data_IF_228953347020
#
_entry.id   IF_228953347020
#
_cell.length_a   1.000
_cell.length_b   1.000
_cell.length_c   1.000
_cell.angle_alpha   90.00
_cell.angle_beta   90.00
_cell.angle_gamma   90.00
#
_symmetry.space_group_name_H-M   'P 1'
#
loop_
_entity.id
_entity.type
_entity.pdbx_description
1 polymer ?
#
# COMPACT_ATOMS: atom_id res chain seq x y z
N UNK A 1 -50.10 -24.39 -21.96
CA UNK A 1 -48.72 -24.84 -22.72
C UNK A 1 -47.36 -23.97 -22.47
N UNK A 2 -46.99 -24.68 -21.44
CA UNK A 2 -45.55 -23.57 -20.90
C UNK A 2 -44.46 -23.65 -22.42
N UNK A 3 -43.71 -22.38 -22.56
CA UNK A 3 -43.04 -22.04 -23.36
C UNK A 3 -42.59 -20.94 -22.56
N UNK A 4 -40.71 -20.80 -21.98
CA UNK A 4 -40.88 -19.94 -21.17
C UNK A 4 -39.80 -18.55 -22.66
N UNK A 5 -39.48 -17.33 -22.29
CA UNK A 5 -37.87 -17.41 -22.18
C UNK A 5 -37.39 -16.87 -20.93
N UNK A 6 -36.40 -18.19 -20.50
CA UNK A 6 -35.32 -17.23 -19.72
C UNK A 6 -34.46 -16.67 -20.58
N UNK A 7 -33.91 -15.54 -19.50
CA UNK A 7 -32.56 -14.32 -19.52
C UNK A 7 -32.86 -13.18 -19.58
N UNK A 8 -33.13 -12.39 -18.75
CA UNK A 8 -33.04 -11.02 -18.81
C UNK A 8 -32.93 -10.34 -17.44
N UNK A 9 -31.77 -10.57 -16.47
CA UNK A 9 -30.79 -9.32 -16.90
C UNK A 9 -30.42 -9.19 -15.34
N UNK A 10 -29.29 -9.96 -15.25
CA UNK A 10 -28.61 -10.00 -13.82
C UNK A 10 -27.47 -8.61 -13.30
N UNK A 11 -27.84 -7.48 -13.97
CA UNK A 11 -27.16 -6.67 -14.28
C UNK A 11 -27.66 -5.32 -13.58
N UNK A 12 -28.13 -4.88 -12.32
CA UNK A 12 -28.70 -3.80 -11.50
C UNK A 12 -27.18 -3.21 -11.70
N UNK A 13 -27.17 -2.11 -12.37
CA UNK A 13 -25.55 -1.77 -12.87
C UNK A 13 -25.67 -0.52 -11.19
N UNK A 14 -25.10 -0.58 -9.88
CA UNK A 14 -24.88 0.43 -8.67
C UNK A 14 -24.05 1.58 -9.50
N UNK A 15 -24.95 2.51 -9.32
CA UNK A 15 -24.05 4.06 -9.67
C UNK A 15 -23.23 4.17 -8.67
N UNK A 16 -21.88 4.07 -8.75
CA UNK A 16 -20.70 5.02 -7.88
C UNK A 16 -21.35 6.47 -8.05
N UNK A 17 -21.96 6.68 -6.31
CA UNK A 17 -21.95 7.83 -6.09
C UNK A 17 -20.66 8.51 -5.36
N UNK A 18 -20.12 9.54 -6.81
CA UNK A 18 -19.16 9.73 -7.29
C UNK A 18 -19.58 11.30 -6.39
N UNK A 19 -19.14 11.56 -4.82
CA UNK A 19 -19.45 12.97 -3.98
C UNK A 19 -18.21 14.00 -4.17
N UNK A 20 -19.36 14.42 -5.08
CA UNK A 20 -18.56 15.98 -5.65
C UNK A 20 -18.36 17.34 -4.29
N UNK A 21 -16.87 16.82 -3.99
CA UNK A 21 -16.39 17.96 -3.08
C UNK A 21 -16.32 19.46 -3.87
N UNK A 22 -17.25 20.44 -3.64
CA UNK A 22 -16.66 21.71 -3.81
C UNK A 22 -16.79 22.58 -2.99
N UNK A 23 -15.40 23.18 -3.51
CA UNK A 23 -14.68 23.87 -2.71
C UNK A 23 -14.84 25.55 -2.78
N UNK A 24 -15.60 26.23 -1.76
CA UNK A 24 -15.95 27.51 -1.71
C UNK A 24 -14.77 28.56 -1.50
N UNK A 25 -15.03 29.49 -2.48
CA UNK A 25 -14.36 30.74 -2.68
C UNK A 25 -13.80 31.75 -1.89
N UNK A 26 -12.65 31.41 -0.81
CA UNK A 26 -13.00 32.06 0.29
C UNK A 26 -11.93 33.81 0.37
N UNK A 27 -13.51 34.03 0.77
CA UNK A 27 -13.41 36.08 1.23
C UNK A 27 -12.71 36.60 2.53
N UNK A 28 -11.26 37.06 1.97
CA UNK A 28 -10.37 37.35 2.71
C UNK A 28 -10.22 38.84 3.52
N UNK A 29 -10.67 38.80 4.80
CA UNK A 29 -11.06 40.36 4.99
C UNK A 29 -10.06 40.29 6.33
N UNK A 30 -8.71 41.58 6.26
CA UNK A 30 -7.96 42.18 6.92
C UNK A 30 -8.37 42.48 8.04
N UNK A 31 -8.43 42.88 9.17
CA UNK A 31 -8.03 43.57 10.00
C UNK A 31 -7.69 43.02 11.73
N UNK A 32 -6.19 43.96 11.76
CA UNK A 32 -5.66 43.92 13.20
C UNK A 32 -6.40 44.48 14.45
N UNK A 33 -6.49 44.52 15.26
CA UNK A 33 -6.24 45.04 16.69
C UNK A 33 -6.33 44.15 17.94
N UNK A 34 -4.91 44.68 18.64
CA UNK A 34 -4.21 44.23 19.77
C UNK A 34 -4.69 43.98 20.98
N UNK A 35 -4.22 42.99 21.55
CA UNK A 35 -4.32 42.41 23.19
C UNK A 35 -4.95 42.94 24.10
N UNK A 36 -5.54 42.56 24.75
CA UNK A 36 -5.72 42.52 26.78
C UNK A 36 -6.20 41.53 27.04
N UNK A 37 -5.94 40.69 28.24
CA UNK A 37 -6.36 39.30 28.51
C UNK A 37 -7.24 39.73 29.99
N UNK A 38 -8.59 39.91 29.84
CA UNK A 38 -9.50 39.31 31.37
C UNK A 38 -10.32 37.95 30.43
N UNK A 39 -9.98 37.68 32.40
CA UNK A 39 -10.66 35.99 32.65
C UNK A 39 -12.21 36.04 33.09
N UNK A 40 -12.81 35.42 32.47
CA UNK A 40 -14.22 34.99 32.70
C UNK A 40 -15.58 34.86 32.19
N UNK A 41 -16.07 34.12 31.17
CA UNK A 41 -17.06 33.39 31.21
C UNK A 41 -17.45 32.59 30.02
N UNK A 42 -17.88 31.60 30.56
CA UNK A 42 -18.97 29.99 29.35
C UNK A 42 -18.72 30.46 28.10
N UNK A 43 -18.35 31.16 26.94
CA UNK A 43 -18.86 31.19 25.87
C UNK A 43 -18.60 30.06 25.13
N UNK A 44 -19.63 29.35 24.01
CA UNK A 44 -19.32 28.69 22.83
C UNK A 44 -18.65 29.18 21.93
N UNK A 45 -16.87 29.61 22.22
CA UNK A 45 -16.27 30.23 20.96
C UNK A 45 -15.94 29.17 20.09
N UNK A 46 -16.68 29.39 18.76
CA UNK A 46 -15.68 28.90 17.60
C UNK A 46 -14.36 28.33 17.70
N UNK A 47 -13.71 27.79 18.08
CA UNK A 47 -12.42 27.96 17.86
C UNK A 47 -11.90 28.14 16.25
N UNK A 48 -11.00 29.24 16.12
CA UNK A 48 -10.64 29.24 14.32
C UNK A 48 -9.68 27.88 14.22
N UNK A 49 -10.20 27.41 13.51
CA UNK A 49 -9.36 26.29 13.05
C UNK A 49 -7.44 26.75 13.10
N UNK A 50 -6.56 26.16 13.90
CA UNK A 50 -5.86 26.99 14.04
C UNK A 50 -4.73 25.92 13.34
N UNK A 51 -4.13 26.93 12.25
CA UNK A 51 -3.20 25.91 10.79
C UNK A 51 -2.76 25.04 11.46
N UNK A 52 -3.08 23.85 11.61
CA UNK A 52 -2.24 22.25 12.17
C UNK A 52 -0.78 22.69 11.43
N UNK A 53 0.15 23.13 11.88
CA UNK A 53 1.63 22.72 11.44
C UNK A 53 1.40 21.66 12.25
N UNK A 54 1.96 20.39 11.60
CA UNK A 54 2.15 18.91 12.31
C UNK A 54 3.25 18.81 12.96
N UNK A 55 3.77 18.94 13.73
CA UNK A 55 4.52 18.98 15.06
C UNK A 55 4.16 17.58 15.58
N UNK A 56 5.01 16.91 15.03
CA UNK A 56 5.31 15.29 15.69
C UNK A 56 5.68 15.52 16.94
N UNK A 57 4.63 15.51 18.23
CA UNK A 57 5.14 15.35 19.42
C UNK A 57 5.28 14.19 19.91
N UNK A 58 6.79 14.66 20.02
CA UNK A 58 7.38 13.44 21.21
C UNK A 58 6.33 12.74 22.21
N UNK A 59 6.38 11.41 22.36
CA UNK A 59 5.62 10.34 23.87
C UNK A 59 5.81 11.07 24.95
N UNK A 60 7.00 11.87 24.94
CA UNK A 60 7.03 12.82 26.64
C UNK A 60 6.59 13.84 26.61
N UNK A 61 5.68 14.73 25.55
CA UNK A 61 4.74 15.51 25.21
C UNK A 61 3.56 15.70 24.86
N UNK A 62 2.99 13.95 25.15
CA UNK A 62 1.58 13.82 25.47
C UNK A 62 1.26 13.72 26.16
N UNK A 63 0.16 14.20 26.45
CA UNK A 63 -0.53 14.12 27.67
C UNK A 63 -1.55 12.27 28.75
N UNK A 64 -0.86 12.70 29.47
CA UNK A 64 -0.81 11.09 30.24
C UNK A 64 -1.69 10.30 29.22
N UNK A 65 -3.08 10.61 29.09
CA UNK A 65 -3.75 9.86 28.81
C UNK A 65 -3.86 9.45 26.98
N UNK A 66 -2.71 9.83 26.77
CA UNK A 66 -2.64 9.63 25.14
C UNK A 66 -1.29 8.55 24.76
N UNK A 67 -0.64 8.45 26.18
CA UNK A 67 1.00 7.74 26.15
C UNK A 67 0.22 6.33 25.98
N UNK A 68 1.26 5.47 25.34
CA UNK A 68 1.58 4.33 25.31
C UNK A 68 1.54 3.60 26.45
N UNK A 69 1.29 2.28 26.82
CA UNK A 69 1.23 1.87 28.03
C UNK A 69 2.67 0.84 28.13
N UNK A 70 3.53 1.13 28.84
CA UNK A 70 4.93 0.60 28.97
C UNK A 70 4.69 -0.97 28.60
N UNK A 71 5.47 -1.57 28.29
CA UNK A 71 5.27 -3.15 27.51
C UNK A 71 5.83 -4.11 28.28
N UNK A 72 5.36 -5.00 28.70
CA UNK A 72 5.96 -5.99 29.55
C UNK A 72 6.93 -6.76 28.99
N UNK A 73 7.99 -7.18 29.57
CA UNK A 73 8.88 -8.41 29.24
C UNK A 73 8.10 -9.35 28.04
N UNK A 74 6.94 -9.96 28.82
CA UNK A 74 7.21 -11.21 28.45
C UNK A 74 5.57 -10.92 26.64
N UNK A 75 5.45 -9.52 26.89
CA UNK A 75 5.16 -9.20 25.51
C UNK A 75 6.09 -8.44 24.80
N UNK A 76 7.08 -8.18 24.78
CA UNK A 76 8.54 -7.88 23.90
C UNK A 76 8.92 -8.96 23.50
N UNK A 77 9.05 -9.84 24.52
CA UNK A 77 9.66 -11.56 23.54
C UNK A 77 8.61 -11.74 22.64
N UNK A 78 7.25 -12.12 23.03
CA UNK A 78 6.38 -12.34 21.98
C UNK A 78 6.17 -11.81 20.84
N UNK A 79 6.23 -9.98 20.89
CA UNK A 79 6.36 -9.77 19.57
C UNK A 79 7.35 -10.37 18.64
N UNK A 80 8.78 -9.85 19.54
CA UNK A 80 9.84 -10.29 18.73
C UNK A 80 9.73 -11.91 18.18
N UNK A 81 9.83 -12.34 19.27
CA UNK A 81 9.33 -14.26 18.20
C UNK A 81 8.49 -13.90 16.75
N UNK A 82 7.15 -13.53 17.25
CA UNK A 82 6.18 -13.39 15.79
C UNK A 82 6.91 -12.61 14.80
N UNK A 83 7.63 -11.58 15.24
CA UNK A 83 8.45 -10.25 14.34
C UNK A 83 9.74 -11.38 13.28
N UNK A 84 10.28 -12.24 14.48
CA UNK A 84 11.73 -12.78 13.78
C UNK A 84 11.26 -13.87 12.82
N UNK A 85 10.47 -14.78 13.61
CA UNK A 85 9.41 -15.74 12.72
C UNK A 85 9.32 -15.14 11.41
N UNK A 86 7.96 -14.44 11.25
CA UNK A 86 8.15 -13.72 9.86
C UNK A 86 9.05 -13.05 8.39
N UNK A 87 9.90 -12.56 9.82
CA UNK A 87 11.36 -12.39 8.47
C UNK A 87 11.97 -13.57 8.29
N UNK A 88 12.05 -14.88 9.06
CA UNK A 88 12.52 -15.82 9.04
C UNK A 88 12.31 -16.61 7.67
N UNK A 89 10.78 -16.78 7.98
CA UNK A 89 10.33 -17.19 6.94
C UNK A 89 9.93 -16.58 5.31
N UNK A 90 9.91 -14.86 5.46
CA UNK A 90 9.52 -13.85 4.28
C UNK A 90 11.18 -14.26 3.92
N UNK A 91 12.38 -14.46 4.38
CA UNK A 91 13.81 -14.51 4.02
C UNK A 91 14.01 -15.65 2.95
N UNK A 92 13.54 -17.04 3.24
CA UNK A 92 13.33 -18.30 2.90
C UNK A 92 12.90 -18.12 1.85
N UNK A 93 11.56 -18.12 1.70
CA UNK A 93 10.45 -18.11 0.48
C UNK A 93 11.05 -16.71 -0.62
N UNK A 94 11.82 -15.36 -0.07
CA UNK A 94 12.44 -15.04 -0.87
C UNK A 94 14.21 -15.59 -2.01
N UNK A 95 14.24 -16.07 -1.18
CA UNK A 95 16.09 -16.51 -1.52
C UNK A 95 15.33 -17.97 -2.42
N UNK A 96 14.34 -19.05 -1.68
CA UNK A 96 13.36 -20.22 -2.67
C UNK A 96 13.28 -19.52 -4.13
N UNK A 97 12.49 -18.86 -4.16
CA UNK A 97 11.72 -17.59 -5.42
C UNK A 97 12.88 -17.64 -6.55
N UNK A 98 14.14 -16.88 -5.88
CA UNK A 98 15.01 -16.07 -6.77
C UNK A 98 16.01 -17.60 -7.22
N UNK A 99 16.16 -18.60 -6.35
CA UNK A 99 17.20 -19.53 -6.61
C UNK A 99 15.99 -20.43 -8.17
N UNK A 100 14.93 -20.58 -7.86
CA UNK A 100 14.39 -21.23 -8.95
C UNK A 100 14.20 -20.02 -10.22
N UNK A 101 14.25 -18.92 -10.02
CA UNK A 101 14.07 -18.03 -11.10
C UNK A 101 15.61 -18.61 -12.25
N UNK A 102 16.50 -18.34 -11.12
CA UNK A 102 17.70 -18.67 -11.87
C UNK A 102 18.36 -19.90 -12.36
N UNK A 103 17.56 -21.02 -11.94
CA UNK A 103 17.91 -22.39 -12.21
C UNK A 103 16.71 -22.16 -14.13
N UNK A 104 15.42 -21.56 -14.01
CA UNK A 104 14.70 -21.67 -14.93
C UNK A 104 15.52 -20.70 -16.13
N UNK A 105 15.82 -19.63 -15.87
CA UNK A 105 16.64 -18.51 -16.64
C UNK A 105 18.35 -19.56 -17.30
N UNK A 106 18.56 -20.59 -16.36
CA UNK A 106 19.75 -21.26 -16.69
C UNK A 106 19.36 -22.39 -17.64
N UNK A 107 18.29 -22.64 -17.46
CA UNK A 107 17.51 -23.95 -18.65
C UNK A 107 17.16 -23.47 -19.49
N UNK A 108 16.42 -22.40 -19.83
CA UNK A 108 16.46 -21.31 -21.12
C UNK A 108 17.07 -21.33 -21.79
N UNK A 109 18.47 -21.07 -21.23
CA UNK A 109 19.92 -20.33 -22.04
C UNK A 109 20.07 -21.61 -22.60
N UNK A 110 20.63 -22.80 -22.22
CA UNK A 110 20.62 -23.86 -22.60
C UNK A 110 19.94 -24.49 -23.57
N UNK A 111 18.59 -24.48 -23.25
CA UNK A 111 17.66 -24.84 -24.59
C UNK A 111 17.80 -24.14 -25.85
N UNK A 112 17.63 -22.85 -25.99
CA UNK A 112 18.12 -21.87 -26.83
C UNK A 112 19.03 -21.67 -27.54
N UNK A 113 20.33 -22.02 -26.50
CA UNK A 113 21.73 -23.12 -27.54
C UNK A 113 21.65 -24.03 -28.04
N UNK A 114 20.52 -25.66 -27.60
CA UNK A 114 20.63 -26.67 -28.26
C UNK A 114 19.80 -26.01 -29.76
N UNK A 115 18.84 -25.42 -29.20
CA UNK A 115 17.70 -24.96 -30.62
C UNK A 115 18.73 -24.55 -31.78
N UNK A 116 19.85 -23.82 -31.46
CA UNK A 116 20.69 -22.75 -32.37
C UNK A 116 21.52 -23.71 -33.03
N UNK A 117 22.36 -24.55 -32.56
CA UNK A 117 23.06 -25.60 -32.50
C UNK A 117 22.58 -26.35 -33.80
N UNK A 118 21.34 -26.92 -33.53
CA UNK A 118 20.79 -28.06 -34.30
C UNK A 118 20.02 -27.49 -35.62
N UNK A 119 20.07 -26.19 -35.58
CA UNK A 119 19.24 -25.08 -36.66
C UNK A 119 20.93 -25.09 -37.71
N UNK A 120 21.88 -24.79 -36.45
CA UNK A 120 23.11 -24.68 -38.10
C UNK A 120 23.38 -25.58 -38.25
N UNK A 121 23.50 -27.07 -37.75
CA UNK A 121 23.64 -28.57 -38.35
C UNK A 121 22.90 -28.75 -39.27
N UNK A 122 21.52 -28.83 -39.39
CA UNK A 122 19.89 -28.52 -40.62
C UNK A 122 20.54 -27.87 -41.73
N UNK A 123 20.77 -26.45 -41.36
CA UNK A 123 21.25 -26.22 -42.71
C UNK A 123 22.51 -26.91 -43.29
N UNK A 124 23.80 -26.71 -42.30
CA UNK A 124 25.17 -27.23 -42.87
C UNK A 124 24.97 -28.54 -43.73
N UNK A 125 24.38 -29.39 -43.22
CA UNK A 125 23.77 -31.14 -43.75
C UNK A 125 23.14 -30.61 -44.97
N UNK A 126 22.20 -29.89 -44.67
CA UNK A 126 21.11 -29.33 -46.28
C UNK A 126 22.14 -28.53 -47.03
N UNK A 127 22.99 -28.26 -47.11
CA UNK A 127 23.87 -27.19 -47.80
C UNK A 127 24.73 -28.12 -48.75
N UNK A 128 25.50 -29.36 -47.93
CA UNK A 128 26.21 -30.50 -48.61
C UNK A 128 26.06 -31.46 -49.11
N UNK A 129 24.67 -31.74 -48.96
CA UNK A 129 23.45 -32.59 -49.98
C UNK A 129 23.74 -32.01 -51.53
N UNK A 130 23.79 -30.87 -51.78
CA UNK A 130 23.68 -30.25 -53.65
C UNK A 130 24.91 -29.93 -53.79
#
# INVERSE_FOLDING_TARGET
MRTSPIFLTVTQVIKPHIPLIKFRKGHVDSCHTTQTPQQSSQGVSAAKPAKSTSYSLEEYQLPARFRRLPLDNYEIEAINGLLLYQFSLGLKYYIKLNIEKLVNLHFFFKLCFCINILFILFFHTSYLMK
#
